data_IF_574383990097
#
_entry.id   IF_574383990097
#
_cell.length_a   1.000
_cell.length_b   1.000
_cell.length_c   1.000
_cell.angle_alpha   90.00
_cell.angle_beta   90.00
_cell.angle_gamma   90.00
#
_symmetry.space_group_name_H-M   'P 1'
#
loop_
_entity.id
_entity.type
_entity.pdbx_description
1 polymer ?
#
# COMPACT_ATOMS: atom_id res chain seq x y z
N UNK A 1 -12.11 -13.66 0.69
CA UNK A 1 -11.34 -12.15 1.33
C UNK A 1 -11.44 -12.65 2.55
N UNK A 2 -12.46 -13.17 3.64
CA UNK A 2 -12.36 -12.64 4.93
C UNK A 2 -11.86 -13.95 5.74
N UNK A 3 -11.46 -15.10 5.01
CA UNK A 3 -11.25 -16.39 5.39
C UNK A 3 -9.32 -16.68 5.88
N UNK A 4 -9.42 -16.56 7.09
CA UNK A 4 -7.77 -16.62 7.52
C UNK A 4 -7.58 -17.61 8.37
N UNK A 5 -8.15 -18.80 7.90
CA UNK A 5 -8.10 -20.36 8.16
C UNK A 5 -6.13 -20.64 7.45
N UNK A 6 -5.52 -21.34 8.60
CA UNK A 6 -4.10 -21.43 8.20
C UNK A 6 -4.12 -22.11 6.53
N UNK A 7 -5.02 -22.88 5.93
CA UNK A 7 -5.02 -23.32 4.68
C UNK A 7 -4.93 -21.75 3.70
N UNK A 8 -5.72 -20.97 3.92
CA UNK A 8 -6.20 -19.85 3.04
C UNK A 8 -5.23 -18.91 3.19
N UNK A 9 -4.46 -18.81 4.46
CA UNK A 9 -2.99 -18.00 4.60
C UNK A 9 -2.03 -18.68 4.02
N UNK A 10 -1.56 -20.11 3.84
CA UNK A 10 -0.94 -20.61 3.15
C UNK A 10 -0.88 -20.50 1.72
N UNK A 11 -2.26 -20.52 1.11
CA UNK A 11 -2.11 -20.66 -0.51
C UNK A 11 -2.57 -19.43 -0.64
N UNK A 12 -2.76 -18.32 0.18
CA UNK A 12 -2.21 -16.43 -0.31
C UNK A 12 -0.64 -16.50 -0.16
N UNK A 13 -0.21 -17.16 0.28
CA UNK A 13 1.42 -16.94 0.50
C UNK A 13 1.87 -17.04 -0.94
N UNK A 14 1.55 -18.32 -0.89
CA UNK A 14 2.02 -19.02 -2.35
C UNK A 14 1.76 -18.34 -3.68
N UNK A 15 0.75 -18.07 -3.56
CA UNK A 15 0.54 -17.17 -4.76
C UNK A 15 1.16 -15.80 -5.18
N UNK A 16 1.23 -15.13 -3.64
CA UNK A 16 2.37 -13.79 -3.61
C UNK A 16 3.28 -14.01 -3.76
N UNK A 17 3.59 -15.24 -3.30
CA UNK A 17 5.27 -15.70 -3.62
C UNK A 17 5.46 -15.81 -4.68
N UNK A 18 4.49 -16.53 -5.71
CA UNK A 18 4.69 -17.03 -7.38
C UNK A 18 4.46 -15.55 -8.10
N UNK A 19 3.89 -14.46 -7.56
CA UNK A 19 3.36 -13.19 -8.41
C UNK A 19 4.89 -12.13 -8.07
N UNK A 20 5.77 -12.73 -6.94
CA UNK A 20 7.19 -11.77 -7.35
C UNK A 20 7.66 -11.62 -8.17
N UNK A 21 8.14 -12.20 -9.27
CA UNK A 21 8.83 -12.08 -10.53
C UNK A 21 8.43 -10.59 -11.28
N UNK A 22 7.06 -10.60 -11.25
CA UNK A 22 5.93 -9.65 -12.09
C UNK A 22 5.83 -8.54 -11.62
N UNK A 23 6.41 -8.21 -9.95
CA UNK A 23 6.28 -7.26 -9.01
C UNK A 23 7.54 -6.14 -9.10
N UNK A 24 6.96 -5.08 -9.52
CA UNK A 24 8.03 -3.68 -9.61
C UNK A 24 8.49 -3.20 -8.30
N UNK A 25 7.39 -3.36 -7.60
CA UNK A 25 7.74 -2.83 -5.72
C UNK A 25 6.16 -3.10 -5.40
N UNK A 26 6.76 -3.39 -3.42
CA UNK A 26 5.27 -3.35 -2.78
C UNK A 26 5.14 -2.14 -2.31
N UNK A 27 4.31 -1.01 -2.93
CA UNK A 27 4.24 0.00 -2.28
C UNK A 27 2.87 0.66 -2.91
N UNK A 28 1.92 1.19 -2.28
CA UNK A 28 1.10 2.05 -2.36
C UNK A 28 0.61 3.34 -2.88
N UNK A 29 1.83 4.38 -2.60
CA UNK A 29 1.05 5.49 -3.37
C UNK A 29 2.65 6.35 -4.36
N UNK A 30 3.66 5.28 -4.95
CA UNK A 30 4.68 5.71 -6.17
C UNK A 30 3.80 5.14 -7.33
N UNK A 31 3.05 3.85 -6.89
CA UNK A 31 2.96 3.43 -7.93
C UNK A 31 2.36 4.06 -9.29
N UNK A 32 1.41 4.92 -8.79
CA UNK A 32 0.58 6.12 -9.68
C UNK A 32 1.78 6.89 -10.73
N UNK A 33 3.02 6.93 -10.19
CA UNK A 33 3.81 7.74 -10.58
C UNK A 33 4.37 6.91 -11.54
N UNK A 34 4.63 5.66 -11.71
CA UNK A 34 5.35 4.61 -12.42
C UNK A 34 4.00 4.40 -13.75
N UNK A 35 2.95 4.05 -13.79
CA UNK A 35 2.16 4.29 -14.41
C UNK A 35 2.05 5.28 -15.66
N UNK A 36 1.85 6.34 -14.83
CA UNK A 36 2.44 7.90 -16.06
C UNK A 36 3.89 7.66 -16.33
N UNK A 37 4.11 7.32 -16.12
CA UNK A 37 5.38 6.94 -16.91
C UNK A 37 5.66 5.96 -18.02
N UNK A 38 4.82 5.31 -17.61
CA UNK A 38 4.56 3.64 -18.82
C UNK A 38 5.74 2.95 -17.97
N UNK A 39 6.35 2.56 -16.59
CA UNK A 39 6.92 1.37 -16.13
C UNK A 39 6.32 0.79 -15.62
N UNK A 40 5.02 0.51 -15.68
CA UNK A 40 3.93 -0.16 -15.10
C UNK A 40 2.93 -0.30 -15.87
N UNK A 41 2.40 -1.48 -16.32
CA UNK A 41 1.48 -1.92 -16.90
C UNK A 41 -0.41 -1.84 -15.68
N UNK A 42 -0.33 -2.49 -14.81
CA UNK A 42 -0.98 -2.50 -13.71
C UNK A 42 -0.33 -2.23 -12.39
N UNK A 43 -1.27 -1.73 -11.59
CA UNK A 43 -0.80 -0.84 -10.45
C UNK A 43 -2.29 -1.74 -9.25
N UNK A 44 -2.12 -2.22 -8.25
CA UNK A 44 -3.08 -2.27 -7.22
C UNK A 44 -3.32 -0.86 -6.46
N UNK A 45 -4.20 -0.10 -7.06
CA UNK A 45 -4.48 1.47 -6.35
C UNK A 45 -5.56 1.27 -5.53
N UNK A 46 -6.27 2.32 -4.82
CA UNK A 46 -7.34 3.12 -4.05
C UNK A 46 -7.59 3.65 -5.38
N UNK A 47 -9.28 3.60 -4.84
CA UNK A 47 -10.22 3.94 -5.96
C UNK A 47 -9.80 5.98 -6.22
N UNK A 48 -9.70 6.40 -5.02
CA UNK A 48 -9.22 8.28 -5.09
C UNK A 48 -7.96 8.33 -5.61
N UNK A 49 -6.96 7.91 -5.14
CA UNK A 49 -6.15 7.77 -5.78
C UNK A 49 -5.61 7.64 -7.42
N UNK A 50 -6.93 6.75 -7.74
CA UNK A 50 -7.12 6.28 -9.23
C UNK A 50 -7.36 7.76 -9.87
N UNK A 51 -8.55 7.93 -9.44
CA UNK A 51 -9.19 9.06 -10.30
C UNK A 51 -7.79 10.27 -10.24
N UNK A 52 -6.86 10.61 -9.30
CA UNK A 52 -6.24 11.46 -9.25
C UNK A 52 -4.98 10.84 -10.71
N UNK A 53 -4.67 10.00 -10.41
CA UNK A 53 -3.71 9.82 -11.75
C UNK A 53 -4.14 9.04 -12.56
N UNK A 54 -5.14 9.13 -13.12
CA UNK A 54 -6.08 8.82 -14.47
C UNK A 54 -6.19 10.86 -15.22
N UNK A 55 -6.09 11.68 -14.44
CA UNK A 55 -6.37 13.06 -14.71
C UNK A 55 -5.15 13.65 -14.48
N UNK A 56 -4.12 13.35 -14.01
CA UNK A 56 -2.43 13.63 -14.30
C UNK A 56 -1.61 12.59 -15.35
N UNK A 57 -2.26 11.61 -15.62
CA UNK A 57 -1.54 10.49 -17.02
C UNK A 57 -2.07 11.45 -18.11
N UNK A 58 -3.48 11.64 -18.41
CA UNK A 58 -4.34 12.17 -19.30
C UNK A 58 -3.43 13.28 -19.60
N UNK A 59 -3.10 14.34 -18.74
CA UNK A 59 -2.02 15.69 -19.04
C UNK A 59 -0.62 15.51 -19.54
N UNK A 60 -0.28 14.64 -19.51
CA UNK A 60 1.08 13.83 -19.69
C UNK A 60 0.91 13.05 -21.43
N UNK A 61 -0.63 12.66 -21.64
CA UNK A 61 -0.74 12.07 -22.96
C UNK A 61 -0.88 10.29 -22.18
N UNK A 62 -1.23 9.82 -21.07
CA UNK A 62 -1.21 8.35 -20.92
C UNK A 62 -2.25 7.70 -20.59
N UNK A 63 -2.76 7.16 -21.64
CA UNK A 63 -4.32 6.89 -21.13
C UNK A 63 -4.03 5.38 -19.81
N UNK A 64 -4.91 6.17 -19.07
CA UNK A 64 -5.15 4.93 -17.88
C UNK A 64 -6.30 4.75 -17.39
N UNK A 65 -6.89 3.16 -16.79
CA UNK A 65 -8.04 2.92 -16.58
C UNK A 65 -7.99 2.03 -15.24
N UNK A 66 -9.20 2.47 -14.58
CA UNK A 66 -9.80 1.86 -13.36
C UNK A 66 -10.66 0.51 -13.62
N UNK A 67 -10.13 -0.47 -12.74
CA UNK A 67 -11.27 -1.75 -12.89
C UNK A 67 -11.58 -2.39 -11.50
N UNK A 68 -12.49 -2.59 -11.40
CA UNK A 68 -12.86 -3.97 -10.44
C UNK A 68 -12.79 -5.38 -10.28
N UNK A 69 -12.10 -5.84 -9.92
CA UNK A 69 -11.94 -7.79 -10.54
C UNK A 69 -12.91 -8.11 -10.37
N UNK A 70 -13.05 -9.18 -11.43
CA UNK A 70 -14.83 -9.86 -11.62
C UNK A 70 -15.34 -10.59 -10.29
N UNK A 71 -13.48 -11.56 -9.29
CA UNK A 71 -14.03 -11.98 -8.56
C UNK A 71 -14.32 -10.85 -7.59
N UNK A 72 -14.64 -10.16 -7.47
CA UNK A 72 -14.57 -8.47 -6.39
C UNK A 72 -13.61 -7.80 -5.32
N UNK A 73 -13.30 -7.38 -5.03
CA UNK A 73 -11.74 -6.26 -4.07
C UNK A 73 -12.92 -6.12 -2.72
N UNK A 74 -11.65 -5.52 -2.43
CA UNK A 74 -12.13 -4.62 -1.28
C UNK A 74 -13.09 -3.22 -1.07
N UNK A 75 -14.18 -3.39 -0.07
CA UNK A 75 -15.30 -1.77 0.35
C UNK A 75 -14.12 -1.57 1.79
N UNK A 76 -13.75 -0.70 1.49
CA UNK A 76 -13.31 -0.02 3.00
C UNK A 76 -13.89 1.22 3.37
N UNK A 77 -14.05 1.44 4.63
CA UNK A 77 -14.18 2.75 5.25
C UNK A 77 -13.07 3.59 6.51
N UNK A 78 -13.00 4.41 6.17
CA UNK A 78 -12.10 5.36 7.16
C UNK A 78 -12.92 6.39 8.14
N UNK A 79 -13.29 6.34 9.61
CA UNK A 79 -13.78 7.15 10.28
C UNK A 79 -13.06 7.53 11.08
N UNK A 80 -13.49 9.24 11.57
CA UNK A 80 -12.89 9.92 12.31
C UNK A 80 -13.17 9.60 13.71
N UNK A 81 -12.21 8.87 14.83
CA UNK A 81 -12.07 8.54 16.15
C UNK A 81 -11.75 9.71 17.12
N UNK A 82 -12.22 9.96 18.29
CA UNK A 82 -11.92 10.75 19.13
C UNK A 82 -11.38 9.85 20.52
N UNK A 83 -9.89 10.11 20.65
CA UNK A 83 -9.17 8.93 21.52
C UNK A 83 -9.84 9.23 22.98
N UNK A 84 -10.01 8.34 24.00
CA UNK A 84 -10.64 8.20 24.98
C UNK A 84 -8.95 9.66 26.05
N UNK A 85 -8.54 9.68 25.47
CA UNK A 85 -7.43 10.53 26.24
C UNK A 85 -7.58 11.91 25.75
N UNK A 86 -8.01 12.17 24.83
CA UNK A 86 -8.01 13.75 24.04
C UNK A 86 -8.64 14.38 24.94
N UNK A 87 -7.65 15.55 25.20
CA UNK A 87 -7.38 17.13 26.13
C UNK A 87 -8.52 18.54 25.71
N UNK A 88 -9.27 17.74 24.53
CA UNK A 88 -10.55 18.61 24.15
C UNK A 88 -11.09 17.97 22.98
N UNK A 89 -12.18 17.07 23.74
CA UNK A 89 -13.19 16.35 22.84
C UNK A 89 -14.51 17.64 22.21
N UNK A 90 -13.92 18.39 22.99
CA UNK A 90 -15.72 19.25 22.08
C UNK A 90 -14.91 20.06 21.01
N UNK A 91 -13.65 20.61 20.93
CA UNK A 91 -13.40 20.88 19.49
C UNK A 91 -12.89 19.55 18.47
N UNK A 92 -12.51 18.79 19.36
CA UNK A 92 -12.68 17.70 18.34
C UNK A 92 -13.84 17.08 17.47
N UNK A 93 -15.19 17.33 18.32
CA UNK A 93 -16.71 16.92 17.89
C UNK A 93 -16.95 17.94 17.09
N UNK A 94 -16.48 19.45 16.77
CA UNK A 94 -16.83 20.29 16.22
C UNK A 94 -16.40 20.43 14.78
N UNK A 95 -15.26 19.40 14.65
CA UNK A 95 -14.29 19.18 14.04
C UNK A 95 -14.78 18.44 12.62
N UNK A 96 -15.27 17.37 13.50
CA UNK A 96 -16.04 16.20 12.55
C UNK A 96 -17.38 16.54 12.16
N UNK A 97 -17.78 17.30 12.97
CA UNK A 97 -19.46 17.77 12.62
C UNK A 97 -19.23 18.81 11.39
N UNK A 98 -17.64 19.99 11.15
CA UNK A 98 -17.78 20.47 10.19
C UNK A 98 -17.04 19.49 8.81
N UNK A 99 -16.20 18.49 8.60
CA UNK A 99 -16.17 17.77 7.85
C UNK A 99 -17.26 16.66 7.07
N UNK A 100 -18.22 16.99 8.19
CA UNK A 100 -19.48 16.14 7.59
C UNK A 100 -20.70 17.12 6.97
N UNK A 101 -20.01 18.38 7.20
CA UNK A 101 -21.18 19.49 6.31
C UNK A 101 -21.13 19.20 4.55
N UNK A 102 -22.52 19.31 3.65
CA UNK A 102 -22.56 18.92 2.31
C UNK A 102 -21.48 19.77 1.21
N UNK A 103 -21.17 20.65 1.61
CA UNK A 103 -20.01 21.42 1.13
C UNK A 103 -18.47 21.19 1.22
N UNK A 104 -18.16 21.49 2.84
CA UNK A 104 -17.35 21.03 2.80
C UNK A 104 -17.22 19.45 2.51
N UNK A 105 -17.56 18.64 2.64
CA UNK A 105 -17.38 17.09 2.35
C UNK A 105 -16.76 16.95 0.88
N UNK A 106 -17.65 17.55 0.35
CA UNK A 106 -17.68 18.13 -2.02
C UNK A 106 -16.61 18.55 -1.82
N UNK A 107 -15.72 19.41 -1.02
CA UNK A 107 -14.98 20.47 -1.07
C UNK A 107 -13.46 19.62 -1.34
N UNK A 108 -13.40 18.84 -0.08
CA UNK A 108 -12.78 17.25 0.28
C UNK A 108 -12.68 16.40 -1.00
N UNK A 109 -13.39 15.89 -1.28
CA UNK A 109 -13.91 14.71 -2.13
C UNK A 109 -13.32 14.95 -3.33
N UNK A 110 -13.62 16.31 -3.79
CA UNK A 110 -12.78 17.24 -5.13
C UNK A 110 -11.10 17.26 -4.74
N UNK A 111 -10.69 17.80 -3.79
CA UNK A 111 -9.64 17.84 -3.34
C UNK A 111 -8.10 16.00 -3.38
N UNK A 112 -9.37 15.33 -3.23
CA UNK A 112 -8.24 14.02 -2.90
C UNK A 112 -8.87 12.58 -3.74
N UNK A 113 -10.14 12.80 -4.68
CA UNK A 113 -10.65 12.02 -5.49
C UNK A 113 -11.25 10.70 -4.86
N UNK A 114 -11.15 10.55 -3.51
CA UNK A 114 -12.21 9.75 -2.43
C UNK A 114 -13.66 10.16 -1.86
N UNK A 115 -14.22 9.43 -1.89
CA UNK A 115 -16.07 9.56 -1.63
C UNK A 115 -16.01 9.80 0.23
N UNK A 116 -16.74 10.60 -0.07
CA UNK A 116 -17.74 11.18 1.58
C UNK A 116 -18.81 10.18 2.00
N UNK A 117 -18.97 9.17 3.10
CA UNK A 117 -20.24 8.63 3.96
C UNK A 117 -21.26 9.49 3.85
N UNK A 118 -21.11 10.90 3.86
CA UNK A 118 -22.63 11.71 3.54
C UNK A 118 -23.24 11.75 2.34
N UNK A 119 -24.41 10.77 2.24
CA UNK A 119 -25.08 10.91 1.63
C UNK A 119 -26.59 11.74 1.56
N UNK A 120 -26.30 12.71 0.47
CA UNK A 120 -27.09 13.57 0.60
C UNK A 120 -27.73 13.89 -0.38
N UNK A 121 -28.88 14.48 -1.11
CA UNK A 121 -29.32 14.45 -2.16
C UNK A 121 -28.33 15.63 -2.98
N UNK A 122 -27.81 16.81 -2.09
CA UNK A 122 -27.08 17.91 -2.76
C UNK A 122 -25.77 17.38 -3.07
N UNK A 123 -25.49 16.50 -2.15
CA UNK A 123 -23.63 15.67 -3.13
C UNK A 123 -24.23 15.21 -3.99
N UNK A 124 -25.40 14.68 -4.35
CA UNK A 124 -25.38 13.53 -5.40
C UNK A 124 -25.58 14.26 -6.61
N UNK A 125 -26.46 15.41 -6.59
CA UNK A 125 -26.40 16.45 -7.60
C UNK A 125 -25.77 17.26 -8.20
N UNK A 126 -24.70 17.77 -7.30
CA UNK A 126 -23.14 18.21 -7.11
C UNK A 126 -22.21 17.16 -8.03
N UNK A 127 -21.93 15.91 -8.18
CA UNK A 127 -21.52 14.79 -8.55
C UNK A 127 -22.57 14.39 -9.58
N UNK A 128 -23.18 14.42 -9.98
CA UNK A 128 -24.05 14.08 -11.73
C UNK A 128 -23.12 14.57 -12.56
N UNK A 129 -22.79 13.46 -13.69
CA UNK A 129 -21.91 13.73 -14.79
C UNK A 129 -22.64 14.11 -16.13
N UNK A 130 -23.41 14.87 -16.54
CA UNK A 130 -24.14 14.65 -18.00
C UNK A 130 -23.25 13.94 -19.05
N UNK A 131 -21.97 14.37 -19.20
CA UNK A 131 -21.40 14.10 -19.81
C UNK A 131 -21.04 12.40 -19.94
N UNK A 132 -20.94 11.94 -19.33
CA UNK A 132 -21.11 9.86 -19.17
C UNK A 132 -21.73 9.47 -20.17
N UNK A 133 -21.59 8.28 -20.38
CA UNK A 133 -22.62 8.29 -21.53
C UNK A 133 -23.24 6.46 -20.50
N UNK A 134 -22.49 6.42 -19.79
CA UNK A 134 -22.87 5.16 -18.35
C UNK A 134 -23.26 5.32 -17.44
N UNK A 135 -24.28 4.95 -16.78
CA UNK A 135 -25.44 4.81 -15.54
C UNK A 135 -25.01 4.07 -14.87
N UNK A 136 -25.43 4.38 -13.48
CA UNK A 136 -24.66 3.60 -12.24
C UNK A 136 -25.69 3.29 -11.35
N UNK A 137 -26.43 2.64 -10.71
CA UNK A 137 -27.25 2.41 -9.92
C UNK A 137 -26.61 2.54 -8.37
N UNK A 138 -26.87 3.68 -7.77
CA UNK A 138 -26.65 4.08 -6.77
C UNK A 138 -27.79 3.79 -5.17
N UNK A 139 -28.39 3.29 -5.59
CA UNK A 139 -29.70 3.18 -4.53
C UNK A 139 -29.41 2.59 -3.20
N UNK A 140 -28.43 1.78 -2.93
CA UNK A 140 -27.77 1.42 -2.14
C UNK A 140 -27.03 2.22 -1.20
N UNK A 141 -26.75 4.06 -1.84
CA UNK A 141 -26.14 4.64 -0.74
C UNK A 141 -26.76 6.09 -0.63
N UNK A 142 -27.56 6.37 -1.73
CA UNK A 142 -28.41 7.71 -1.92
C UNK A 142 -29.93 7.34 -1.95
N UNK A 143 -30.61 5.93 -1.72
CA UNK A 143 -31.75 5.81 -1.66
C UNK A 143 -32.78 5.45 -2.93
N UNK A 144 -33.71 4.64 -2.63
CA UNK A 144 -34.68 4.48 -4.04
C UNK A 144 -34.87 4.95 -5.16
N UNK A 145 -34.57 6.63 -4.96
CA UNK A 145 -34.37 7.38 -6.20
C UNK A 145 -33.47 7.76 -7.59
N UNK A 146 -31.96 7.05 -6.85
CA UNK A 146 -30.96 7.41 -7.36
C UNK A 146 -30.46 5.75 -8.05
N UNK A 147 -31.19 5.17 -8.65
CA UNK A 147 -30.85 3.57 -9.07
C UNK A 147 -30.68 3.48 -10.86
N UNK A 148 -30.86 4.75 -11.63
CA UNK A 148 -29.64 5.16 -12.82
C UNK A 148 -29.12 6.38 -12.66
N UNK A 149 -28.32 6.61 -12.57
CA UNK A 149 -27.14 7.93 -12.29
C UNK A 149 -26.14 8.11 -12.88
N UNK A 150 -25.92 9.51 -14.02
CA UNK A 150 -24.74 9.21 -14.46
C UNK A 150 -23.62 9.92 -13.12
N UNK A 151 -22.87 9.12 -13.38
CA UNK A 151 -21.63 9.28 -12.46
C UNK A 151 -20.74 8.81 -12.31
N UNK A 152 -19.10 9.36 -11.74
CA UNK A 152 -17.58 8.71 -11.85
C UNK A 152 -17.90 7.35 -11.27
N UNK A 153 -18.01 5.91 -12.20
CA UNK A 153 -17.92 4.99 -11.16
C UNK A 153 -17.14 4.44 -10.56
N UNK A 154 -15.55 5.20 -10.63
CA UNK A 154 -14.42 5.48 -9.91
C UNK A 154 -15.11 5.43 -8.80
N UNK A 155 -15.29 6.26 -8.07
CA UNK A 155 -15.82 7.46 -7.16
C UNK A 155 -17.31 6.28 -6.51
N UNK A 156 -18.17 6.56 -7.18
CA UNK A 156 -19.11 5.93 -6.84
C UNK A 156 -19.81 4.47 -7.92
N UNK A 157 -19.21 3.32 -7.47
CA UNK A 157 -19.51 2.27 -8.37
C UNK A 157 -20.88 1.63 -8.44
N UNK A 158 -21.41 1.35 -9.48
CA UNK A 158 -22.55 0.50 -9.74
C UNK A 158 -22.68 -0.63 -8.41
N UNK A 159 -24.11 -0.67 -8.01
CA UNK A 159 -24.60 -1.77 -7.05
C UNK A 159 -24.27 -2.91 -7.15
N UNK A 160 -23.93 -3.09 -8.49
CA UNK A 160 -23.27 -4.44 -9.08
C UNK A 160 -22.14 -4.79 -8.65
N UNK A 161 -21.21 -3.94 -8.67
CA UNK A 161 -19.72 -4.05 -8.14
C UNK A 161 -19.64 -4.07 -7.14
N UNK A 162 -20.53 -3.24 -6.10
CA UNK A 162 -20.30 -3.35 -4.55
C UNK A 162 -20.84 -4.91 -4.13
N UNK A 163 -22.08 -5.22 -4.52
CA UNK A 163 -22.78 -6.44 -4.61
C UNK A 163 -21.36 -7.64 -4.42
N UNK A 164 -20.88 -7.32 -5.35
CA UNK A 164 -19.24 -8.59 -5.76
C UNK A 164 -18.44 -8.03 -4.36
N UNK A 165 -18.23 -7.33 -4.22
CA UNK A 165 -17.04 -6.89 -3.38
C UNK A 165 -17.07 -7.08 -1.48
N UNK A 166 -16.50 -7.29 -1.13
CA UNK A 166 -16.49 -7.40 0.30
C UNK A 166 -15.78 -6.37 1.31
N UNK A 167 -15.92 -6.51 2.71
CA UNK A 167 -15.93 -5.48 3.36
C UNK A 167 -14.46 -6.38 4.36
N UNK A 168 -13.30 -5.71 4.38
CA UNK A 168 -12.43 -6.36 5.18
C UNK A 168 -12.62 -6.46 6.74
N UNK A 169 -12.99 -7.32 7.59
CA UNK A 169 -13.20 -7.76 9.08
C UNK A 169 -11.93 -7.38 9.40
N UNK A 170 -12.01 -6.95 11.07
CA UNK A 170 -11.48 -7.34 12.16
C UNK A 170 -11.16 -8.89 12.52
N UNK A 171 -9.77 -9.37 12.39
CA UNK A 171 -9.29 -10.55 12.18
C UNK A 171 -8.69 -10.92 14.16
N UNK A 172 -9.77 -10.04 14.68
CA UNK A 172 -8.46 -10.35 16.07
C UNK A 172 -7.06 -10.74 16.72
N UNK A 173 -7.14 -12.23 17.15
CA UNK A 173 -5.97 -12.02 17.70
C UNK A 173 -5.54 -12.71 16.55
N UNK A 174 -6.12 -13.50 15.14
CA UNK A 174 -4.93 -13.85 14.34
C UNK A 174 -4.62 -12.89 12.87
N UNK A 175 -4.76 -11.26 13.28
CA UNK A 175 -3.96 -10.38 12.80
C UNK A 175 -2.66 -10.60 12.54
N UNK A 176 -2.06 -11.06 13.56
CA UNK A 176 -0.74 -11.31 13.43
C UNK A 176 0.06 -12.51 12.93
N UNK A 177 -1.27 -13.47 12.34
CA UNK A 177 -0.79 -14.56 11.55
C UNK A 177 -0.90 -13.99 10.10
N UNK A 178 -1.46 -13.11 9.55
CA UNK A 178 -1.67 -12.73 8.60
C UNK A 178 -0.50 -11.56 8.47
N UNK A 179 -0.55 -10.61 9.55
CA UNK A 179 1.19 -9.90 9.54
C UNK A 179 2.57 -10.42 9.12
N UNK A 180 2.68 -11.64 9.99
CA UNK A 180 3.39 -12.83 9.74
C UNK A 180 3.82 -12.94 8.48
N UNK A 181 2.66 -13.40 7.52
CA UNK A 181 2.45 -14.37 6.12
C UNK A 181 3.39 -12.52 5.34
N UNK A 182 2.92 -11.73 5.55
CA UNK A 182 3.23 -10.85 4.85
C UNK A 182 4.16 -10.53 4.55
N UNK A 183 5.21 -10.46 6.04
CA UNK A 183 6.27 -10.13 6.26
C UNK A 183 7.12 -11.22 5.59
N UNK A 184 6.55 -12.68 5.68
CA UNK A 184 7.61 -13.40 4.76
C UNK A 184 7.59 -13.31 2.94
N UNK A 185 6.31 -12.66 2.66
CA UNK A 185 6.23 -12.46 1.15
C UNK A 185 7.05 -11.20 1.01
N UNK A 186 7.28 -10.43 1.80
CA UNK A 186 8.34 -9.07 1.46
C UNK A 186 9.47 -9.29 1.94
N UNK A 187 10.24 -10.61 2.77
CA UNK A 187 11.12 -10.27 3.23
C UNK A 187 12.22 -11.76 2.66
N UNK A 188 11.92 -12.70 1.43
CA UNK A 188 12.26 -13.59 1.38
C UNK A 188 12.83 -12.67 -0.12
N UNK A 189 13.73 -11.51 -0.17
CA UNK A 189 14.48 -10.61 -1.15
C UNK A 189 15.47 -10.92 -1.27
N UNK A 190 16.34 -12.01 -0.18
CA UNK A 190 17.65 -12.33 -0.44
C UNK A 190 17.99 -13.77 -0.61
N UNK A 191 18.50 -14.49 -1.43
CA UNK A 191 18.89 -15.88 -1.84
C UNK A 191 19.55 -16.01 -0.56
N UNK A 192 19.20 -17.62 0.08
CA UNK A 192 19.61 -18.03 1.32
C UNK A 192 21.53 -17.96 0.85
N UNK A 193 21.73 -18.29 -0.45
CA UNK A 193 23.07 -18.77 -1.07
C UNK A 193 23.66 -17.41 -1.46
N UNK A 194 22.92 -15.81 -1.47
CA UNK A 194 23.81 -14.71 -1.91
C UNK A 194 24.06 -14.25 0.06
N UNK A 195 23.01 -14.68 0.82
CA UNK A 195 23.28 -14.18 2.16
C UNK A 195 24.62 -15.11 2.94
N UNK A 196 24.51 -16.59 2.83
CA UNK A 196 25.79 -17.32 3.05
C UNK A 196 27.10 -16.90 2.02
N UNK A 197 27.17 -16.64 0.94
CA UNK A 197 28.35 -16.08 -0.03
C UNK A 197 28.69 -14.53 0.66
N UNK A 198 27.91 -13.03 1.36
CA UNK A 198 28.34 -12.58 1.84
C UNK A 198 28.80 -12.91 2.99
N UNK A 199 28.08 -13.46 3.89
CA UNK A 199 29.07 -14.02 5.45
C UNK A 199 30.46 -14.47 4.97
N UNK A 200 30.39 -15.12 4.10
CA UNK A 200 31.91 -16.02 3.80
C UNK A 200 33.16 -15.03 3.09
N UNK A 201 32.53 -13.99 2.49
CA UNK A 201 33.31 -12.81 2.17
C UNK A 201 33.68 -12.39 3.27
N UNK A 202 32.62 -11.84 4.22
CA UNK A 202 32.77 -10.76 5.11
C UNK A 202 33.95 -12.01 6.44
N UNK A 203 34.03 -13.22 6.41
CA UNK A 203 34.84 -14.18 6.99
C UNK A 203 35.98 -14.10 6.56
N UNK A 204 36.08 -13.98 5.47
CA UNK A 204 37.38 -14.36 4.60
C UNK A 204 37.99 -12.93 5.09
N UNK A 205 37.15 -11.89 4.51
CA UNK A 205 38.06 -10.30 5.01
C UNK A 205 38.71 -10.35 5.96
N UNK A 206 37.62 -10.76 7.57
CA UNK A 206 37.91 -10.96 8.74
C UNK A 206 39.13 -11.76 9.39
N UNK A 207 39.31 -12.45 8.82
CA UNK A 207 40.72 -13.52 8.65
C UNK A 207 42.30 -12.93 8.38
N UNK A 208 41.39 -12.42 6.96
CA UNK A 208 42.58 -11.97 6.09
C UNK A 208 43.33 -10.51 7.36
N UNK A 209 42.48 -9.78 7.67
CA UNK A 209 42.38 -8.14 8.50
C UNK A 209 43.11 -9.22 9.67
N UNK A 210 42.76 -10.16 10.87
CA UNK A 210 43.48 -10.45 12.05
C UNK A 210 44.96 -11.16 11.21
N UNK A 211 44.77 -12.02 10.19
CA UNK A 211 46.29 -12.28 10.14
C UNK A 211 47.15 -11.12 9.72
N UNK A 212 46.75 -10.61 8.93
CA UNK A 212 47.74 -9.21 8.11
C UNK A 212 48.02 -8.55 9.80
N UNK A 213 47.55 -8.01 10.66
CA UNK A 213 47.67 -7.99 12.09
C UNK A 213 48.88 -8.70 13.01
N UNK A 214 48.65 -10.06 12.88
CA UNK A 214 49.63 -10.90 13.36
C UNK A 214 50.74 -10.82 12.69
N UNK A 215 50.98 -10.84 11.63
CA UNK A 215 52.29 -11.05 10.58
C UNK A 215 52.96 -9.86 10.69
N UNK A 216 52.08 -8.82 10.77
CA UNK A 216 52.65 -7.00 11.06
C UNK A 216 53.60 -7.31 12.43
N UNK A 217 52.75 -7.91 13.48
CA UNK A 217 53.44 -7.91 14.87
C UNK A 217 54.60 -9.32 14.81
N UNK A 218 54.35 -10.06 14.29
CA UNK A 218 55.24 -10.88 14.15
C UNK A 218 56.65 -10.59 13.69
N UNK A 219 56.37 -10.01 12.66
CA UNK A 219 57.38 -8.46 11.91
C UNK A 219 58.20 -7.28 12.55
N UNK A 220 57.72 -7.05 12.98
CA UNK A 220 58.16 -5.92 14.30
C UNK A 220 58.60 -7.08 15.71
N UNK A 221 58.02 -7.63 16.02
CA UNK A 221 58.96 -8.54 16.93
C UNK A 221 60.42 -9.40 16.65
N UNK A 222 60.38 -9.87 15.37
CA UNK A 222 61.76 -10.23 15.21
C UNK A 222 62.68 -8.89 14.55
N UNK A 223 62.18 -8.01 13.77
CA UNK A 223 63.18 -6.88 13.45
C UNK A 223 63.62 -6.50 15.32
N UNK A 224 62.59 -6.56 15.99
CA UNK A 224 62.77 -5.80 17.45
C UNK A 224 64.34 -6.91 18.12
N UNK A 225 64.28 -8.22 17.91
CA UNK A 225 65.01 -9.50 18.10
C UNK A 225 66.48 -9.18 17.68
N UNK A 226 65.99 -8.97 16.22
CA UNK A 226 67.68 -8.58 15.48
C UNK A 226 68.55 -7.16 15.80
N UNK A 227 67.71 -6.14 16.43
CA UNK A 227 68.28 -5.42 17.14
C UNK A 227 68.70 -4.91 18.36
N UNK A 228 68.24 -6.03 19.40
CA UNK A 228 68.76 -6.23 20.38
C UNK A 228 70.31 -7.57 20.68
N UNK A 229 69.93 -8.06 19.81
CA UNK A 229 71.50 -9.34 19.20
C UNK A 229 72.75 -8.53 18.56
N UNK A 230 72.54 -7.38 18.16
CA UNK A 230 73.48 -6.32 16.99
C UNK A 230 73.85 -5.42 18.39
N UNK A 231 73.33 -4.88 19.10
CA UNK A 231 74.14 -4.09 20.43
C UNK A 231 74.66 -4.81 21.38
N UNK A 232 74.78 -6.13 21.69
CA UNK A 232 75.34 -7.20 22.29
C UNK A 232 76.84 -7.42 21.03
#
# INVERSE_FOLDING_TARGET
>A
MNDNSPEAITLAEQYLKDLKPNIAGWEADFGKEMMTKNKAWLNLTWSGDAVWAIDEAEAVGVDLDYVVPREGSNIWYDGWAIPKYARNVKAASYFINYLCQPDIALRNMDAIGYVSAVATPEIMEAKIDTTLEQFSDLSYFFGPGADSVQINPIQYPDRKVVERCAMIRDFGDRTELVLEMWSRVKGDNLNTGIVLLIFAVFGILFVWIVWKRISIYKQKKRHHRRRRRIRR
#
